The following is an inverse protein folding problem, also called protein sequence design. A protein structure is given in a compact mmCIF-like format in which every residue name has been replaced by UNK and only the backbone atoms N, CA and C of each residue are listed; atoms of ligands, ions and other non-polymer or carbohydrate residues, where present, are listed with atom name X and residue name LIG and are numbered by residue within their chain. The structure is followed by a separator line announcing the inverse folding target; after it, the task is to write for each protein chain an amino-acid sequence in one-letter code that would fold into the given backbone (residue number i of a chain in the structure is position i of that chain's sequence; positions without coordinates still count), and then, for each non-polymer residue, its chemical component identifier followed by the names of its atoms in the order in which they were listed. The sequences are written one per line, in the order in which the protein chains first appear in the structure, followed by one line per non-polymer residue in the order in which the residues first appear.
data_IF_856970164283
#
_entry.id   IF_856970164283
#
_cell.length_a   1.000
_cell.length_b   1.000
_cell.length_c   1.000
_cell.angle_alpha   90.00
_cell.angle_beta   90.00
_cell.angle_gamma   90.00
#
_symmetry.space_group_name_H-M   'P 1'
#
loop_
_entity.id
_entity.type
_entity.pdbx_description
1 polymer ?
#
# COMPACT_ATOMS: atom_id res chain seq x y z
N UNK A 1 5.45 -3.46 -3.89
CA UNK A 1 3.97 -3.51 -4.27
C UNK A 1 4.13 -4.09 -6.09
N UNK A 2 4.55 -5.35 -5.91
CA UNK A 2 4.62 -6.17 -6.90
C UNK A 2 3.34 -6.05 -8.03
N UNK A 3 4.42 -6.11 -9.60
CA UNK A 3 3.18 -5.89 -10.32
C UNK A 3 1.80 -6.50 -10.04
N UNK A 4 2.00 -7.96 -10.57
CA UNK A 4 0.47 -8.86 -10.39
C UNK A 4 -0.48 -8.73 -9.37
N UNK A 5 -0.21 -8.06 -8.17
CA UNK A 5 -0.83 -7.66 -7.31
C UNK A 5 -1.62 -6.28 -7.34
N UNK A 6 -1.56 -5.58 -8.25
CA UNK A 6 -1.72 -4.52 -8.82
C UNK A 6 -3.50 -4.97 -9.09
N UNK A 7 -4.61 -4.26 -8.79
CA UNK A 7 -5.86 -4.49 -9.34
C UNK A 7 -5.79 -3.12 -10.62
N UNK A 8 -6.14 -3.75 -11.63
CA UNK A 8 -6.42 -2.54 -12.87
C UNK A 8 -5.10 -1.84 -13.20
N UNK A 9 -3.87 -2.33 -13.11
CA UNK A 9 -2.67 -1.86 -13.37
C UNK A 9 -2.46 -0.62 -14.44
N UNK A 10 -3.91 -0.41 -15.47
CA UNK A 10 -3.64 0.30 -16.51
C UNK A 10 -4.48 1.37 -16.23
N UNK A 11 -5.53 1.64 -14.84
CA UNK A 11 -5.95 2.60 -14.61
C UNK A 11 -5.28 3.42 -13.38
N UNK A 12 -4.53 3.43 -12.89
CA UNK A 12 -3.28 3.94 -11.43
C UNK A 12 -2.61 5.00 -12.33
N UNK A 13 -1.72 4.47 -13.09
CA UNK A 13 -1.05 5.34 -14.05
C UNK A 13 -1.58 5.51 -15.36
N UNK A 14 -1.51 6.88 -15.40
CA UNK A 14 -1.19 7.52 -16.71
C UNK A 14 -0.44 6.62 -17.66
N UNK A 15 -0.71 6.51 -18.77
CA UNK A 15 0.63 5.87 -20.01
C UNK A 15 1.82 6.56 -19.77
N UNK A 16 1.81 8.11 -19.79
CA UNK A 16 3.35 8.67 -19.47
C UNK A 16 4.08 8.80 -18.50
N UNK A 17 3.42 8.29 -16.95
CA UNK A 17 3.83 8.40 -16.01
C UNK A 17 4.41 6.73 -15.82
N UNK A 18 3.68 5.44 -16.47
CA UNK A 18 4.26 4.28 -16.83
C UNK A 18 5.61 4.03 -17.00
N UNK A 19 5.62 4.78 -18.26
CA UNK A 19 6.78 4.47 -19.39
C UNK A 19 7.87 5.65 -18.35
N UNK A 20 7.42 7.04 -18.02
CA UNK A 20 8.70 7.20 -17.10
C UNK A 20 9.36 6.33 -15.78
N UNK A 21 8.55 5.56 -14.95
CA UNK A 21 9.06 4.69 -14.67
C UNK A 21 9.56 3.41 -15.08
N UNK A 22 8.71 2.77 -16.37
CA UNK A 22 10.07 2.31 -16.84
C UNK A 22 11.43 2.79 -17.26
N UNK A 23 11.30 4.00 -17.80
CA UNK A 23 12.35 4.37 -17.77
C UNK A 23 13.91 5.11 -16.95
N UNK A 24 12.95 4.57 -15.97
CA UNK A 24 14.01 5.13 -14.28
C UNK A 24 13.64 6.16 -13.75
N UNK A 25 12.79 7.07 -13.96
CA UNK A 25 12.42 7.64 -13.34
C UNK A 25 11.45 7.36 -12.05
N UNK A 26 11.39 8.56 -11.48
CA UNK A 26 10.70 8.68 -9.69
C UNK A 26 9.58 10.01 -9.39
N UNK A 27 8.66 9.22 -8.80
CA UNK A 27 7.35 10.91 -8.69
C UNK A 27 7.31 11.19 -7.36
N UNK A 28 7.51 12.03 -6.68
CA UNK A 28 6.84 12.49 -5.52
C UNK A 28 5.74 12.49 -5.58
N UNK A 29 4.97 11.63 -4.45
CA UNK A 29 3.89 11.47 -4.81
C UNK A 29 3.40 12.02 -2.96
N UNK A 30 1.61 12.12 -2.74
CA UNK A 30 1.63 12.28 -1.01
C UNK A 30 1.17 10.96 -1.07
N UNK A 31 1.31 10.51 0.28
CA UNK A 31 0.67 9.37 0.97
C UNK A 31 0.05 9.36 2.33
N UNK A 32 -1.10 8.98 2.53
CA UNK A 32 -1.75 9.17 4.11
C UNK A 32 -2.03 7.58 4.16
N UNK A 33 -1.36 7.56 5.50
CA UNK A 33 -1.56 6.88 6.82
C UNK A 33 -2.67 5.99 7.27
N UNK A 34 -3.04 5.21 7.94
CA UNK A 34 -3.85 4.54 8.28
C UNK A 34 -4.88 5.24 8.99
N UNK A 35 -4.75 6.36 9.81
CA UNK A 35 -5.51 7.08 10.20
C UNK A 35 -5.99 8.28 9.93
N UNK A 36 -5.59 8.30 7.88
CA UNK A 36 -6.02 9.24 7.32
C UNK A 36 -5.51 10.76 7.97
N UNK A 37 -3.93 10.40 8.08
CA UNK A 37 -2.77 11.52 8.37
C UNK A 37 -2.01 11.43 7.41
N UNK A 38 -2.15 12.86 6.24
CA UNK A 38 -0.90 12.74 5.44
C UNK A 38 0.77 13.07 6.38
N UNK A 39 1.44 12.21 4.91
CA UNK A 39 3.13 11.95 5.19
C UNK A 39 3.66 13.79 5.20
N UNK A 40 4.51 13.54 6.05
CA UNK A 40 5.06 15.78 5.77
C UNK A 40 5.65 15.20 5.09
N UNK A 41 7.12 14.66 5.08
CA UNK A 41 8.15 14.00 4.15
C UNK A 41 8.00 13.91 2.96
N UNK A 42 9.23 14.44 1.95
CA UNK A 42 9.18 13.46 0.56
C UNK A 42 8.59 12.21 0.46
N UNK A 43 8.00 11.48 -0.20
CA UNK A 43 7.43 9.83 -0.88
C UNK A 43 7.98 9.80 -2.06
N UNK A 44 8.63 9.43 -2.18
CA UNK A 44 9.35 8.74 -4.09
C UNK A 44 8.25 7.49 -4.30
N UNK A 45 7.78 7.62 -5.63
CA UNK A 45 7.07 6.28 -6.12
C UNK A 45 8.04 6.50 -7.30
N UNK A 46 9.03 4.75 -7.48
CA UNK A 46 9.70 4.47 -8.33
C UNK A 46 9.49 2.98 -9.15
N UNK A 47 9.77 2.71 -10.01
CA UNK A 47 9.79 0.73 -10.24
C UNK A 47 11.32 0.51 -10.12
N UNK A 48 11.40 -0.41 -9.40
CA UNK A 48 12.22 -1.61 -9.32
C UNK A 48 12.20 -2.67 -10.40
N UNK A 49 13.07 -3.16 -11.15
CA UNK A 49 13.52 -4.36 -11.87
C UNK A 49 14.06 -5.02 -11.03
N UNK A 50 13.99 -6.31 -11.14
CA UNK A 50 14.29 -7.48 -10.52
C UNK A 50 14.90 -8.28 -12.03
N UNK A 51 15.55 -9.46 -11.94
CA UNK A 51 15.82 -10.70 -12.37
C UNK A 51 14.24 -11.27 -13.20
N UNK A 52 13.88 -11.25 -12.58
CA UNK A 52 12.45 -11.84 -13.43
C UNK A 52 10.99 -11.24 -12.95
N UNK A 53 11.03 -9.54 -12.42
CA UNK A 53 9.71 -9.20 -11.63
C UNK A 53 10.24 -7.66 -11.91
N UNK A 54 9.07 -6.87 -11.73
CA UNK A 54 9.12 -5.57 -11.62
C UNK A 54 7.81 -5.19 -10.39
N UNK A 55 8.44 -4.29 -9.85
CA UNK A 55 7.80 -3.76 -8.75
C UNK A 55 7.64 -2.16 -8.46
N UNK A 56 6.73 -1.92 -8.01
CA UNK A 56 6.48 -0.10 -7.48
C UNK A 56 6.91 -0.09 -6.17
N UNK A 57 7.84 0.93 -5.59
CA UNK A 57 8.21 1.10 -4.49
C UNK A 57 8.18 2.32 -4.12
N UNK A 58 7.34 2.69 -2.82
CA UNK A 58 7.63 3.86 -1.76
C UNK A 58 9.14 3.94 -0.95
N UNK A 59 9.45 4.85 -1.73
CA UNK A 59 11.22 4.86 -0.95
C UNK A 59 11.72 5.74 -0.27
N UNK A 60 11.63 6.91 -0.65
CA UNK A 60 12.47 8.13 0.26
C UNK A 60 12.40 7.95 1.67
N UNK A 61 11.01 8.13 2.25
CA UNK A 61 11.08 8.80 3.60
C UNK A 61 10.14 6.92 4.33
N UNK A 62 10.10 6.09 3.60
CA UNK A 62 8.81 5.34 3.88
C UNK A 62 9.26 4.44 5.30
N UNK A 63 10.51 4.39 5.78
CA UNK A 63 10.84 4.23 7.47
C UNK A 63 10.39 5.37 7.88
N UNK A 64 10.57 6.08 7.84
CA UNK A 64 9.39 7.53 8.28
C UNK A 64 7.94 7.51 8.47
N UNK A 65 7.84 7.35 7.53
CA UNK A 65 6.36 6.57 7.52
C UNK A 65 6.11 5.54 8.61
N UNK A 66 6.24 4.75 8.53
CA UNK A 66 6.30 3.40 9.04
C UNK A 66 6.20 3.84 10.91
N UNK A 67 7.60 4.41 10.95
CA UNK A 67 7.99 4.63 12.73
C UNK A 67 6.14 5.86 13.15
N UNK A 68 5.78 6.88 12.02
CA UNK A 68 4.59 7.52 12.08
C UNK A 68 3.92 6.21 12.96
N UNK A 69 4.02 5.36 11.85
CA UNK A 69 2.44 4.79 12.41
C UNK A 69 2.57 3.31 12.62
N UNK A 70 2.91 3.32 13.79
CA UNK A 70 3.94 2.10 14.07
C UNK A 70 3.12 1.00 15.07
N UNK A 71 2.04 1.55 15.39
CA UNK A 71 0.53 1.28 16.24
C UNK A 71 -0.26 0.63 15.50
N UNK A 72 0.39 0.60 13.85
CA UNK A 72 -0.90 0.21 12.94
C UNK A 72 -0.35 -0.66 11.73
N UNK A 73 0.65 -0.12 11.70
CA UNK A 73 1.81 -0.94 10.20
C UNK A 73 2.57 -1.84 11.45
N UNK A 74 2.23 -3.31 12.10
CA UNK A 74 3.31 -3.75 12.31
C UNK A 74 3.62 -5.49 11.27
N UNK A 75 4.75 -5.64 11.95
CA UNK A 75 5.49 -6.59 11.45
C UNK A 75 4.06 -8.24 10.78
N UNK A 76 4.22 -8.94 9.45
CA UNK A 76 2.82 -9.75 9.16
C UNK A 76 1.68 -9.29 9.51
N UNK A 77 1.38 -7.41 9.08
CA UNK A 77 0.02 -7.09 9.11
C UNK A 77 -0.46 -6.62 7.90
N UNK A 78 -1.48 -7.23 6.92
CA UNK A 78 -1.80 -7.48 5.97
C UNK A 78 -2.31 -5.35 5.62
N UNK A 79 -1.84 -5.09 4.24
CA UNK A 79 -2.51 -3.86 4.41
C UNK A 79 -2.99 -3.53 2.73
N UNK A 80 -3.66 -2.19 2.19
CA UNK A 80 -4.14 -2.27 1.20
C UNK A 80 -3.65 -1.08 0.85
N UNK A 81 -3.00 -0.94 -0.38
CA UNK A 81 -2.55 0.51 -1.00
C UNK A 81 -3.91 0.99 -1.80
N UNK A 82 -4.33 2.32 -1.64
CA UNK A 82 -5.22 2.20 -2.06
C UNK A 82 -4.22 3.83 -3.24
N UNK A 83 -4.34 4.06 -4.61
CA UNK A 83 -4.09 4.94 -5.23
C UNK A 83 -5.63 5.83 -5.89
N UNK A 84 -5.17 7.07 -6.10
CA UNK A 84 -6.24 7.93 -6.17
C UNK A 84 -5.17 9.32 -6.46
N UNK A 85 -6.37 10.16 -7.52
CA UNK A 85 -6.44 11.76 -7.68
C UNK A 85 -6.63 12.53 -7.07
N UNK A 86 -5.64 13.95 -6.94
CA UNK A 86 -6.49 15.13 -6.59
C UNK A 86 -5.30 15.61 -7.20
N UNK A 87 -6.62 16.61 -7.43
CA UNK A 87 -5.33 18.07 -8.27
C UNK A 87 -4.70 17.42 -9.47
N UNK A 88 -4.99 16.25 -10.41
CA UNK A 88 -4.87 15.66 -11.22
C UNK A 88 -3.44 14.73 -10.94
N UNK A 89 -3.15 15.04 -9.60
CA UNK A 89 -1.60 14.02 -8.88
C UNK A 89 -1.87 13.13 -8.30
N UNK A 90 -1.22 11.93 -8.55
CA UNK A 90 -1.16 10.69 -8.26
C UNK A 90 -0.83 10.78 -6.75
N UNK A 91 -1.46 10.33 -6.12
CA UNK A 91 -1.55 10.28 -4.61
C UNK A 91 -1.57 8.43 -3.73
N UNK A 92 -1.65 8.43 -2.62
CA UNK A 92 -1.68 6.78 -2.28
C UNK A 92 -2.07 7.20 -0.55
N UNK A 93 -2.73 5.73 0.03
CA UNK A 93 -3.58 6.06 1.07
C UNK A 93 -3.51 4.41 1.20
N UNK A 94 -2.91 4.24 2.79
CA UNK A 94 -2.98 3.03 2.93
C UNK A 94 -3.69 2.65 4.14
N UNK A 95 -4.34 1.64 3.80
CA UNK A 95 -5.69 0.91 5.05
C UNK A 95 -5.07 -0.28 5.35
N UNK A 96 -5.32 -0.79 6.57
CA UNK A 96 -5.03 -1.67 7.51
C UNK A 96 -6.16 -2.50 7.40
N UNK A 97 -5.73 -3.95 6.70
CA UNK A 97 -6.63 -4.56 6.94
C UNK A 97 -7.11 -5.53 8.21
N UNK A 98 -7.79 -5.77 8.71
CA UNK A 98 -8.98 -6.41 10.07
C UNK A 98 -7.96 -7.89 10.04
N UNK A 99 -7.90 -8.72 11.09
CA UNK A 99 -7.51 -10.20 10.36
C UNK A 99 -8.65 -10.68 10.65
N UNK A 100 -9.15 -11.21 9.34
CA UNK A 100 -10.35 -12.12 9.35
C UNK A 100 -10.95 -13.02 10.65
N UNK A 101 -11.03 -12.70 11.42
CA UNK A 101 -11.46 -13.93 12.88
C UNK A 101 -11.96 -14.83 12.42
N UNK A 102 -11.57 -15.47 11.80
CA UNK A 102 -11.88 -17.10 11.42
C UNK A 102 -11.56 -17.98 12.24
N UNK A 103 -13.03 -18.06 12.85
CA UNK A 103 -13.32 -19.40 13.65
C UNK A 103 -13.31 -19.35 14.90
N UNK A 104 -14.26 -19.05 15.55
CA UNK A 104 -14.41 -18.90 17.53
C UNK A 104 -16.52 -19.35 17.03
N UNK A 105 -16.87 -20.85 17.08
CA UNK A 105 -17.94 -21.11 17.16
C UNK A 105 -17.52 -22.68 16.29
N UNK A 106 -17.65 -24.07 17.28
CA UNK A 106 -18.44 -24.10 18.28
C UNK A 106 -17.57 -25.17 18.97
N UNK A 107 -17.48 -25.24 20.36
CA UNK A 107 -17.64 -26.35 21.32
C UNK A 107 -18.36 -25.76 23.04
N UNK A 108 -19.66 -25.31 22.67
CA UNK A 108 -20.43 -25.19 23.72
C UNK A 108 -21.44 -26.27 23.58
N UNK A 109 -21.04 -27.34 24.05
CA UNK A 109 -22.47 -28.54 23.64
C UNK A 109 -22.66 -28.60 25.21
N UNK A 110 -23.38 -27.71 26.24
CA UNK A 110 -24.17 -27.91 27.14
C UNK A 110 -25.40 -29.13 27.11
N UNK A 111 -25.27 -30.71 27.23
CA UNK A 111 -26.46 -31.47 27.24
C UNK A 111 -27.48 -30.51 28.40
N UNK A 112 -28.94 -30.31 27.94
CA UNK A 112 -29.87 -30.59 28.53
C UNK A 112 -29.81 -31.98 28.43
N UNK A 113 -30.13 -32.91 29.47
CA UNK A 113 -31.29 -32.87 30.65
C UNK A 113 -30.30 -33.82 31.81
#
# INVERSE_FOLDING_TARGET
MPMKQVIKPDEFLRKNEKQDLENGKEFEVKLWGPRLEMHKKPMMLKMWHMNSTSNYVLKTNWNHFVMANEKDLEINKKIQVWSFRRDEKLCFAIACLERDVDGQNDAAAAPII
#
